data_IF_615288276659
#
_entry.id   IF_615288276659
#
_cell.length_a   1.000
_cell.length_b   1.000
_cell.length_c   1.000
_cell.angle_alpha   90.00
_cell.angle_beta   90.00
_cell.angle_gamma   90.00
#
_symmetry.space_group_name_H-M   'P 1'
#
loop_
_entity.id
_entity.type
_entity.pdbx_description
1 polymer ?
#
# COMPACT_ATOMS: atom_id res chain seq x y z
N UNK A 1 36.64 -7.58 -8.67
CA UNK A 1 35.56 -7.20 -9.36
C UNK A 1 34.24 -7.44 -10.26
N UNK A 2 34.72 -8.25 -10.87
CA UNK A 2 33.88 -8.95 -11.86
C UNK A 2 32.25 -9.68 -11.28
N UNK A 3 33.14 -10.71 -10.58
CA UNK A 3 31.99 -11.18 -10.29
C UNK A 3 30.99 -10.98 -8.80
N UNK A 4 31.15 -9.78 -8.14
CA UNK A 4 30.84 -9.50 -7.41
C UNK A 4 29.53 -8.22 -8.10
N UNK A 5 29.51 -7.79 -8.97
CA UNK A 5 28.91 -7.12 -9.57
C UNK A 5 27.36 -7.94 -10.36
N UNK A 6 28.04 -9.09 -10.72
CA UNK A 6 27.40 -9.75 -11.43
C UNK A 6 26.52 -10.41 -10.20
N UNK A 7 26.81 -10.67 -8.97
CA UNK A 7 26.06 -11.53 -7.60
C UNK A 7 24.97 -10.13 -7.31
N UNK A 8 25.62 -9.07 -7.24
CA UNK A 8 24.82 -7.79 -6.78
C UNK A 8 23.15 -8.05 -7.87
N UNK A 9 23.36 -7.92 -9.48
CA UNK A 9 22.82 -7.95 -10.40
C UNK A 9 21.90 -8.84 -10.02
N UNK A 10 22.18 -10.37 -9.82
CA UNK A 10 21.53 -11.55 -9.35
C UNK A 10 20.57 -11.17 -8.62
N UNK A 11 20.91 -10.54 -7.11
CA UNK A 11 20.08 -10.64 -5.66
C UNK A 11 19.19 -9.66 -6.34
N UNK A 12 19.64 -8.64 -6.91
CA UNK A 12 18.40 -7.18 -7.07
C UNK A 12 17.12 -7.84 -7.96
N UNK A 13 17.49 -8.51 -8.90
CA UNK A 13 16.59 -9.23 -9.44
C UNK A 13 16.01 -10.10 -8.59
N UNK A 14 16.33 -10.74 -7.94
CA UNK A 14 15.64 -12.01 -6.82
C UNK A 14 14.57 -11.53 -5.52
N UNK A 15 15.08 -10.14 -5.15
CA UNK A 15 14.32 -9.17 -4.55
C UNK A 15 13.08 -8.82 -5.19
N UNK A 16 13.00 -8.29 -6.39
CA UNK A 16 12.19 -7.69 -7.09
C UNK A 16 11.21 -8.91 -7.54
N UNK A 17 11.26 -9.80 -7.82
CA UNK A 17 10.53 -11.12 -8.20
C UNK A 17 9.87 -11.47 -6.53
N UNK A 18 10.26 -11.36 -5.90
CA UNK A 18 9.32 -12.10 -4.15
C UNK A 18 8.71 -10.82 -4.30
N UNK A 19 8.84 -9.10 -4.58
CA UNK A 19 8.28 -8.74 -4.24
C UNK A 19 7.25 -7.76 -5.21
N UNK A 20 6.85 -8.11 -6.13
CA UNK A 20 5.81 -7.91 -7.34
C UNK A 20 5.51 -9.46 -7.61
N UNK A 21 4.20 -8.69 -8.26
CA UNK A 21 3.23 -9.78 -9.08
C UNK A 21 4.53 -10.31 -10.55
N UNK A 22 4.05 -11.31 -10.73
CA UNK A 22 5.13 -12.32 -12.28
C UNK A 22 4.19 -10.90 -13.35
N UNK A 23 3.18 -10.56 -13.39
CA UNK A 23 2.41 -9.77 -14.75
C UNK A 23 3.67 -7.86 -14.50
N UNK A 24 3.85 -7.94 -12.91
CA UNK A 24 4.87 -6.38 -12.99
C UNK A 24 6.01 -6.73 -13.72
N UNK A 25 6.55 -8.05 -12.64
CA UNK A 25 7.74 -8.44 -13.06
C UNK A 25 7.72 -8.23 -14.43
N UNK A 26 7.76 -9.03 -15.32
CA UNK A 26 7.66 -9.34 -17.36
C UNK A 26 6.90 -7.35 -17.64
N UNK A 27 6.78 -6.66 -17.07
CA UNK A 27 6.71 -5.26 -17.67
C UNK A 27 7.71 -4.58 -16.97
N UNK A 28 8.55 -4.42 -16.01
CA UNK A 28 9.44 -4.33 -15.35
C UNK A 28 10.84 -4.65 -16.09
N UNK A 29 10.90 -6.04 -16.80
CA UNK A 29 11.84 -6.35 -17.64
C UNK A 29 11.79 -6.42 -18.63
N UNK A 30 10.69 -5.30 -19.32
CA UNK A 30 10.85 -5.49 -20.92
C UNK A 30 11.24 -3.67 -21.09
N UNK A 31 11.37 -2.70 -19.87
CA UNK A 31 11.93 -1.75 -19.92
C UNK A 31 13.53 -1.26 -19.71
N UNK A 32 14.01 -0.65 -20.65
CA UNK A 32 15.43 -0.14 -20.97
C UNK A 32 16.70 0.37 -19.77
N UNK A 33 15.69 1.30 -19.32
CA UNK A 33 16.19 1.87 -18.09
C UNK A 33 15.71 2.32 -16.67
N UNK A 34 16.50 2.60 -15.43
CA UNK A 34 15.85 2.60 -14.65
C UNK A 34 14.74 3.42 -14.10
N UNK A 35 15.18 4.56 -14.95
CA UNK A 35 14.00 5.87 -14.46
C UNK A 35 12.97 5.34 -15.18
N UNK A 36 12.80 4.86 -16.30
CA UNK A 36 11.44 4.11 -16.64
C UNK A 36 10.90 3.18 -15.80
N UNK A 37 11.56 2.19 -15.01
CA UNK A 37 11.34 1.23 -14.39
C UNK A 37 10.75 2.07 -13.03
N UNK A 38 11.05 3.13 -12.42
CA UNK A 38 10.65 3.93 -11.95
C UNK A 38 9.55 4.95 -11.90
N UNK A 39 9.34 5.19 -12.93
CA UNK A 39 8.13 6.14 -13.76
C UNK A 39 6.98 5.45 -13.73
N UNK A 40 7.11 3.95 -14.71
CA UNK A 40 6.10 2.89 -14.50
C UNK A 40 5.49 2.72 -13.06
N UNK A 41 6.44 2.23 -12.22
CA UNK A 41 6.14 1.84 -10.97
C UNK A 41 5.17 3.21 -10.05
N UNK A 42 5.94 3.88 -10.16
CA UNK A 42 4.81 5.63 -9.90
C UNK A 42 3.72 5.67 -10.48
N UNK A 43 4.01 5.79 -11.60
CA UNK A 43 2.10 5.69 -12.41
C UNK A 43 1.19 4.58 -12.17
N UNK A 44 1.81 2.94 -11.89
CA UNK A 44 0.85 1.91 -11.41
C UNK A 44 0.33 2.38 -9.80
N UNK A 45 1.33 2.62 -9.18
CA UNK A 45 1.15 2.47 -7.55
C UNK A 45 0.27 4.03 -7.34
N UNK A 46 0.20 4.95 -8.73
CA UNK A 46 -0.18 6.10 -7.62
C UNK A 46 -1.99 6.50 -8.02
N UNK A 47 -2.48 5.63 -8.60
CA UNK A 47 -4.05 4.59 -8.17
C UNK A 47 -4.32 4.04 -7.10
N UNK A 48 -3.06 3.10 -6.61
CA UNK A 48 -3.30 2.76 -5.60
C UNK A 48 -3.10 3.53 -4.14
N UNK A 49 -2.64 4.51 -4.19
CA UNK A 49 -2.63 5.60 -3.05
C UNK A 49 -3.71 6.37 -2.96
N UNK A 50 -4.94 6.40 -4.23
CA UNK A 50 -5.78 7.50 -3.92
C UNK A 50 -6.66 6.23 -3.33
N UNK A 51 -7.24 4.97 -3.78
CA UNK A 51 -7.50 4.02 -2.87
C UNK A 51 -7.35 3.29 -1.74
N UNK A 52 -6.19 3.87 -1.17
CA UNK A 52 -5.29 3.68 0.24
C UNK A 52 -5.97 5.09 0.99
N UNK A 53 -5.56 5.99 0.69
CA UNK A 53 -6.14 7.29 1.10
C UNK A 53 -7.46 6.83 1.73
N UNK A 54 -8.67 6.65 0.29
CA UNK A 54 -9.72 6.90 0.47
C UNK A 54 -10.39 5.62 1.63
N UNK A 55 -9.96 4.22 1.52
CA UNK A 55 -9.96 3.92 2.02
C UNK A 55 -9.21 4.19 3.77
N UNK A 56 -8.22 4.69 4.09
CA UNK A 56 -8.04 5.46 5.48
C UNK A 56 -9.08 6.62 6.22
N UNK A 57 -9.74 7.08 4.94
CA UNK A 57 -10.69 8.45 5.06
C UNK A 57 -12.11 7.20 6.06
N UNK A 58 -12.40 6.29 5.39
CA UNK A 58 -13.51 5.68 5.52
C UNK A 58 -13.66 4.65 6.67
N UNK A 59 -12.33 4.23 7.43
CA UNK A 59 -11.76 3.42 8.22
C UNK A 59 -12.47 4.37 9.38
N UNK A 60 -11.40 5.67 9.32
CA UNK A 60 -11.43 6.88 10.58
C UNK A 60 -13.09 7.75 10.63
N UNK A 61 -13.77 7.61 9.60
CA UNK A 61 -15.06 7.80 9.74
C UNK A 61 -15.74 6.66 10.09
N UNK A 62 -15.70 5.65 10.11
CA UNK A 62 -16.32 4.77 11.17
C UNK A 62 -15.87 4.11 12.10
N UNK A 63 -14.69 4.25 12.57
CA UNK A 63 -14.63 4.54 13.99
C UNK A 63 -14.93 6.06 14.73
N UNK A 64 -15.22 7.05 14.04
CA UNK A 64 -15.50 8.27 14.83
C UNK A 64 -16.95 8.03 15.40
N UNK A 65 -17.58 7.30 14.28
CA UNK A 65 -19.02 6.90 14.23
C UNK A 65 -19.41 5.73 15.24
N UNK A 66 -18.63 4.76 15.32
CA UNK A 66 -18.27 3.96 16.61
C UNK A 66 -18.71 4.35 18.00
N UNK A 67 -17.50 5.57 18.10
CA UNK A 67 -17.46 6.23 19.20
C UNK A 67 -18.40 7.02 19.49
N UNK A 68 -19.20 7.90 18.92
CA UNK A 68 -19.91 8.47 19.14
C UNK A 68 -21.27 7.58 19.63
N UNK A 69 -22.24 6.70 19.24
CA UNK A 69 -22.90 5.67 19.16
C UNK A 69 -22.35 5.32 20.78
N UNK A 70 -21.21 4.65 21.41
CA UNK A 70 -20.61 4.42 22.25
C UNK A 70 -20.55 5.28 23.38
N UNK A 71 -20.69 6.55 23.13
CA UNK A 71 -20.96 7.74 24.25
C UNK A 71 -22.08 7.83 24.13
N UNK A 72 -23.09 7.78 22.85
CA UNK A 72 -24.61 8.10 23.28
C UNK A 72 -25.13 7.21 24.30
N UNK A 73 -24.82 6.19 24.00
CA UNK A 73 -25.50 4.86 25.13
C UNK A 73 -24.64 4.80 26.73
N UNK A 74 -23.47 5.61 26.80
CA UNK A 74 -22.80 5.82 27.79
C UNK A 74 -23.45 6.47 28.55
N UNK A 75 -24.01 8.00 28.13
CA UNK A 75 -24.89 8.81 28.49
C UNK A 75 -26.61 8.55 28.75
N UNK A 76 -26.47 7.72 28.08
CA UNK A 76 -28.44 6.76 28.07
C UNK A 76 -28.65 6.09 29.55
N UNK A 77 -27.23 5.64 29.94
CA UNK A 77 -27.37 4.68 30.71
C UNK A 77 -27.13 5.44 32.46
N UNK A 78 -26.13 6.84 32.04
CA UNK A 78 -25.77 7.38 33.28
C UNK A 78 -27.08 8.45 33.66
N UNK A 79 -27.58 9.00 32.25
CA UNK A 79 -29.39 9.57 32.67
C UNK A 79 -30.17 8.84 33.05
N UNK A 80 -30.28 7.66 33.26
CA UNK A 80 -31.39 6.67 34.05
C UNK A 80 -32.46 6.87 33.45
N UNK A 81 -32.47 5.88 31.74
CA UNK A 81 -33.87 5.27 31.32
C UNK A 81 -34.96 3.84 32.10
N UNK A 82 -33.68 3.01 33.02
CA UNK A 82 -34.37 2.22 33.57
C UNK A 82 -34.00 2.48 35.05
#
# INVERSE_FOLDING_TARGET
>A
MHKERTTRKAKAKSCLYASVSPAIFNRIMAFGSMKEIWDYLKAEYQGDERIKSMKMALHARKLLEATLEATLVKKEFIEGKY
#
